data_IF_984401773019
#
_entry.id   IF_984401773019
#
_cell.length_a   1.000
_cell.length_b   1.000
_cell.length_c   1.000
_cell.angle_alpha   90.00
_cell.angle_beta   90.00
_cell.angle_gamma   90.00
#
_symmetry.space_group_name_H-M   'P 1'
#
loop_
_entity.id
_entity.type
_entity.pdbx_description
1 polymer ?
#
# COMPACT_ATOMS: atom_id res chain seq x y z
N UNK A 1 6.20 1.96 30.54
CA UNK A 1 7.43 2.37 29.46
C UNK A 1 6.95 4.04 29.73
N UNK A 2 8.41 4.95 29.95
CA UNK A 2 8.20 6.69 29.64
C UNK A 2 8.88 6.97 28.42
N UNK A 3 8.31 6.37 26.67
CA UNK A 3 8.39 6.48 26.26
C UNK A 3 7.40 7.27 25.64
N UNK A 4 7.53 8.86 25.06
CA UNK A 4 6.32 9.77 24.52
C UNK A 4 5.53 8.62 23.43
N UNK A 5 3.88 8.88 23.99
CA UNK A 5 3.53 8.40 22.01
C UNK A 5 3.62 9.31 20.85
N UNK A 6 4.47 8.69 20.15
CA UNK A 6 4.51 9.21 18.78
C UNK A 6 3.90 9.28 17.80
N UNK A 7 3.03 10.08 17.21
CA UNK A 7 2.28 9.86 16.09
C UNK A 7 3.31 8.91 14.99
N UNK A 8 1.97 7.99 14.08
CA UNK A 8 2.76 7.23 12.99
C UNK A 8 1.98 7.44 11.88
N UNK A 9 2.36 6.89 10.63
CA UNK A 9 1.65 7.54 9.78
C UNK A 9 1.21 8.54 9.42
N UNK A 10 1.98 9.57 9.81
CA UNK A 10 1.78 11.12 9.87
C UNK A 10 1.43 11.61 8.04
N UNK A 11 0.40 12.04 7.61
CA UNK A 11 -0.03 12.38 6.52
C UNK A 11 -0.73 13.74 5.98
N UNK A 12 -0.47 14.25 4.85
CA UNK A 12 -1.80 15.33 4.34
C UNK A 12 -2.48 14.33 3.88
N UNK A 13 -3.76 15.03 3.25
CA UNK A 13 -4.84 14.14 2.98
C UNK A 13 -4.93 15.11 1.25
N UNK A 14 -4.54 14.57 0.12
CA UNK A 14 -4.08 15.16 -0.93
C UNK A 14 -5.19 16.24 -1.48
N UNK A 15 -5.04 17.29 -1.59
CA UNK A 15 -5.64 18.25 -2.31
C UNK A 15 -7.09 19.40 -1.26
N UNK A 16 -6.90 19.34 -0.12
CA UNK A 16 -7.24 19.06 1.05
C UNK A 16 -6.51 19.94 2.41
N UNK A 17 -6.95 21.04 3.47
CA UNK A 17 -6.57 21.43 4.37
C UNK A 17 -6.74 20.03 5.36
N UNK A 18 -6.78 19.04 5.18
CA UNK A 18 -6.90 17.77 6.42
C UNK A 18 -5.41 17.21 6.25
N UNK A 19 -5.11 16.88 7.87
CA UNK A 19 -3.96 15.43 7.50
C UNK A 19 -4.80 14.73 8.56
N UNK A 20 -3.91 13.88 8.34
CA UNK A 20 -4.27 12.38 9.34
C UNK A 20 -2.77 11.51 10.08
N UNK A 21 -3.10 10.92 11.25
CA UNK A 21 -2.15 10.49 11.93
C UNK A 21 -2.92 9.59 12.98
N UNK A 22 -1.98 8.56 12.98
CA UNK A 22 -2.67 7.43 14.11
C UNK A 22 -1.66 7.53 15.40
N UNK A 23 -2.17 7.31 16.10
CA UNK A 23 -1.42 7.34 17.52
C UNK A 23 -1.99 6.30 18.99
N UNK A 24 -1.50 6.03 19.70
CA UNK A 24 -1.52 4.76 20.59
C UNK A 24 -0.73 3.38 20.79
N UNK A 25 -0.76 2.69 21.63
CA UNK A 25 0.22 1.30 21.41
C UNK A 25 -0.74 0.14 21.08
N UNK A 26 -0.02 -0.68 19.72
CA UNK A 26 -0.62 -1.63 19.35
C UNK A 26 -1.98 -2.23 19.70
N UNK A 27 -3.11 -2.24 19.16
CA UNK A 27 -4.24 -2.65 19.77
C UNK A 27 -5.40 -1.52 20.51
N UNK A 28 -4.90 -0.67 20.76
CA UNK A 28 -5.89 0.63 21.27
C UNK A 28 -5.31 1.85 20.71
N UNK A 29 -4.65 1.92 18.98
CA UNK A 29 -4.64 3.12 18.56
C UNK A 29 -5.63 3.81 17.93
N UNK A 30 -5.47 5.12 17.47
CA UNK A 30 -6.90 5.61 17.09
C UNK A 30 -5.84 6.70 16.18
N UNK A 31 -6.93 6.69 15.39
CA UNK A 31 -6.68 6.97 13.42
C UNK A 31 -7.76 8.46 13.68
N UNK A 32 -6.44 9.95 13.93
CA UNK A 32 -7.39 10.74 14.11
C UNK A 32 -6.82 11.40 12.52
N UNK A 33 -8.23 12.36 12.36
CA UNK A 33 -8.03 13.11 10.92
C UNK A 33 -8.82 14.42 11.69
N UNK A 34 -7.80 15.76 11.09
CA UNK A 34 -7.98 16.80 11.67
C UNK A 34 -7.98 18.04 10.78
N UNK A 35 -8.70 18.89 10.17
CA UNK A 35 -8.49 20.10 9.96
C UNK A 35 -7.57 21.45 10.33
N UNK A 36 -6.13 21.26 9.19
CA UNK A 36 -5.21 22.29 9.98
C UNK A 36 -5.67 23.71 9.87
N UNK A 37 -6.75 24.37 9.79
CA UNK A 37 -7.04 25.43 9.96
C UNK A 37 -8.19 25.58 11.28
N UNK A 38 -8.76 24.41 12.02
CA UNK A 38 -8.99 24.05 13.36
C UNK A 38 -8.45 24.12 14.22
N UNK A 39 -8.73 23.81 15.82
CA UNK A 39 -7.71 23.46 16.85
C UNK A 39 -7.67 22.54 17.33
N UNK A 40 -9.09 21.60 17.17
CA UNK A 40 -9.24 20.05 17.73
C UNK A 40 -9.28 19.15 16.68
N UNK A 41 -9.11 18.09 16.54
CA UNK A 41 -9.43 17.01 15.41
C UNK A 41 -10.37 17.13 15.18
N UNK A 42 -11.26 17.05 14.01
CA UNK A 42 -12.46 16.79 13.62
C UNK A 42 -13.02 15.06 14.19
N UNK A 43 -12.22 14.07 13.96
CA UNK A 43 -12.72 13.15 14.02
C UNK A 43 -11.53 11.86 14.93
N UNK A 44 -12.13 11.09 15.53
CA UNK A 44 -11.16 10.35 16.09
C UNK A 44 -12.14 8.59 15.85
N UNK A 45 -11.22 7.47 15.37
CA UNK A 45 -11.76 6.46 15.21
C UNK A 45 -10.50 5.13 16.19
N UNK A 46 -11.31 4.34 16.96
CA UNK A 46 -10.41 3.61 17.34
C UNK A 46 -10.21 2.78 16.56
N UNK A 47 -9.76 1.53 16.81
CA UNK A 47 -9.35 0.37 16.77
C UNK A 47 -10.05 -0.56 16.91
N UNK A 48 -10.90 -0.50 17.90
CA UNK A 48 -12.25 -1.06 17.96
C UNK A 48 -13.01 -0.98 17.73
N UNK A 49 -13.52 0.68 17.05
CA UNK A 49 -14.32 0.80 16.10
C UNK A 49 -14.04 0.71 14.93
N UNK A 50 -12.79 0.65 14.14
CA UNK A 50 -12.74 0.08 13.56
C UNK A 50 -12.96 -1.87 12.34
N UNK A 51 -12.53 -2.25 13.35
CA UNK A 51 -12.76 -3.74 13.87
C UNK A 51 -14.34 -3.92 13.67
N UNK A 52 -15.19 -3.10 14.45
CA UNK A 52 -16.31 -3.49 14.77
C UNK A 52 -16.77 -3.46 13.27
N UNK A 53 -16.19 -2.39 12.29
CA UNK A 53 -16.92 -2.20 11.18
C UNK A 53 -16.38 -3.27 10.32
N UNK A 54 -15.32 -3.82 10.60
CA UNK A 54 -14.68 -5.32 9.66
C UNK A 54 -15.84 -6.44 10.14
N UNK A 55 -15.87 -6.74 11.36
CA UNK A 55 -16.64 -8.07 11.51
C UNK A 55 -17.97 -7.88 11.33
N UNK A 56 -18.87 -6.66 11.14
CA UNK A 56 -20.05 -7.10 10.28
C UNK A 56 -19.88 -6.90 8.83
N UNK A 57 -18.97 -6.92 8.30
CA UNK A 57 -18.34 -7.41 6.74
C UNK A 57 -17.86 -8.79 6.61
N UNK A 58 -18.03 -9.97 7.88
CA UNK A 58 -17.29 -11.03 8.15
C UNK A 58 -15.73 -11.14 7.64
N UNK A 59 -14.99 -9.95 7.62
CA UNK A 59 -13.56 -9.72 7.37
C UNK A 59 -12.95 -9.90 9.21
N UNK A 60 -11.86 -10.34 8.99
CA UNK A 60 -11.01 -10.64 10.06
C UNK A 60 -11.11 -9.51 10.96
N UNK A 61 -10.00 -9.06 12.13
CA UNK A 61 -10.13 -8.10 12.74
C UNK A 61 -8.95 -7.95 12.53
N UNK A 62 -8.55 -6.54 12.90
CA UNK A 62 -7.02 -6.06 13.19
C UNK A 62 -6.51 -5.92 14.20
N UNK A 63 -5.19 -6.66 14.41
CA UNK A 63 -4.26 -5.84 15.65
C UNK A 63 -3.58 -5.04 15.45
N UNK A 64 -3.10 -4.02 14.74
CA UNK A 64 -3.55 -2.71 14.66
C UNK A 64 -3.60 -1.89 13.15
N UNK A 65 -3.60 -0.29 13.12
CA UNK A 65 -3.92 -0.21 11.95
C UNK A 65 -3.04 -0.28 10.83
N UNK A 66 -3.62 -0.68 9.75
CA UNK A 66 -2.88 -1.08 8.34
C UNK A 66 -2.06 0.31 7.81
N UNK A 67 -1.39 0.28 6.97
CA UNK A 67 -1.05 1.68 6.56
C UNK A 67 -2.56 2.29 5.54
N UNK A 68 -2.59 3.66 6.13
CA UNK A 68 -3.77 4.08 5.45
C UNK A 68 -3.01 4.93 4.16
N UNK A 69 -4.23 4.99 3.51
CA UNK A 69 -4.50 5.59 2.13
C UNK A 69 -5.57 6.50 2.00
N UNK A 70 -5.41 7.75 1.20
CA UNK A 70 -6.79 8.91 1.66
C UNK A 70 -7.16 9.06 -0.12
N UNK A 71 -8.70 8.90 -0.23
CA UNK A 71 -9.44 9.90 -1.71
C UNK A 71 -9.67 11.10 -1.52
N UNK A 72 -10.54 11.20 -0.03
CA UNK A 72 -10.67 12.82 0.39
C UNK A 72 -10.59 12.29 1.78
N UNK A 73 -11.34 13.42 2.54
CA UNK A 73 -11.32 13.75 4.51
C UNK A 73 -12.38 12.81 5.01
N UNK A 74 -13.50 12.23 4.10
CA UNK A 74 -14.42 11.09 4.48
C UNK A 74 -13.93 9.78 4.27
N UNK A 75 -13.17 8.99 3.20
CA UNK A 75 -12.50 8.03 2.38
C UNK A 75 -11.40 7.94 2.51
N UNK A 76 -11.14 6.55 3.08
CA UNK A 76 -10.19 6.11 3.14
C UNK A 76 -10.06 4.45 2.54
N UNK A 77 -8.86 4.09 2.17
CA UNK A 77 -7.99 2.81 1.94
C UNK A 77 -7.40 2.02 2.66
N UNK A 78 -7.54 1.00 2.71
CA UNK A 78 -6.12 -0.12 3.15
C UNK A 78 -5.99 -1.84 2.34
N UNK A 79 -4.84 -2.02 2.38
CA UNK A 79 -4.57 -3.82 2.01
C UNK A 79 -4.86 -4.30 3.60
N UNK A 80 -5.66 -5.46 3.49
CA UNK A 80 -5.63 -6.22 4.75
C UNK A 80 -5.09 -7.49 4.10
N UNK A 81 -4.17 -8.53 3.95
CA UNK A 81 -3.47 -9.59 2.98
C UNK A 81 -3.36 -8.85 1.64
N UNK A 82 -4.55 -9.68 0.75
CA UNK A 82 -4.54 -9.62 -0.77
C UNK A 82 -5.81 -8.90 -1.49
N UNK A 83 -6.41 -7.85 -0.20
CA UNK A 83 -8.20 -7.30 0.06
C UNK A 83 -7.58 -6.00 0.12
N UNK A 84 -8.25 -5.15 -0.93
CA UNK A 84 -8.36 -4.06 -0.94
C UNK A 84 -9.16 -3.26 -0.37
N UNK A 85 -9.62 -2.71 0.73
CA UNK A 85 -10.73 -2.21 1.65
C UNK A 85 -10.75 -0.83 1.38
N UNK A 86 -11.57 -0.07 1.57
CA UNK A 86 -12.44 1.22 1.66
C UNK A 86 -13.05 1.13 2.95
N UNK A 87 -13.04 2.51 3.45
CA UNK A 87 -13.86 2.91 4.43
C UNK A 87 -14.44 4.66 4.36
N UNK A 88 -15.46 4.14 4.83
CA UNK A 88 -16.37 5.67 4.75
C UNK A 88 -16.69 5.95 6.19
N UNK A 89 -16.12 6.74 6.29
CA UNK A 89 -15.89 7.31 7.67
C UNK A 89 -17.12 8.22 8.43
N UNK A 90 -17.79 8.77 7.27
CA UNK A 90 -18.98 9.59 7.69
C UNK A 90 -20.28 8.14 8.00
N UNK A 91 -20.25 7.16 7.23
CA UNK A 91 -21.26 6.20 6.92
C UNK A 91 -20.64 4.79 8.09
N UNK A 92 -19.21 5.00 8.30
CA UNK A 92 -19.04 3.88 9.78
C UNK A 92 -18.90 2.49 8.82
N UNK A 93 -18.53 2.42 7.60
CA UNK A 93 -19.04 1.60 6.53
C UNK A 93 -17.66 0.99 5.78
N UNK A 94 -17.35 -0.05 5.94
CA UNK A 94 -16.28 -1.21 5.13
C UNK A 94 -16.83 -1.83 3.81
N UNK A 95 -16.17 -1.62 2.80
CA UNK A 95 -16.42 -2.80 1.38
C UNK A 95 -15.40 -2.79 0.86
N UNK A 96 -14.98 -4.41 0.27
CA UNK A 96 -14.58 -5.15 -0.56
C UNK A 96 -13.90 -4.18 -1.40
N UNK A 97 -13.20 -3.31 -1.88
CA UNK A 97 -13.35 -2.55 -3.54
C UNK A 97 -12.57 -3.27 -4.45
N UNK A 98 -11.17 -4.06 -4.04
CA UNK A 98 -10.77 -5.17 -5.23
C UNK A 98 -9.94 -5.97 -4.58
N UNK A 99 -9.32 -7.25 -4.96
CA UNK A 99 -8.50 -8.19 -4.12
C UNK A 99 -7.53 -8.60 -5.44
N UNK A 100 -6.76 -9.16 -4.84
CA UNK A 100 -5.51 -10.09 -5.93
C UNK A 100 -5.92 -11.28 -5.69
N UNK A 101 -6.19 -11.82 -6.93
CA UNK A 101 -6.15 -13.55 -7.55
C UNK A 101 -5.01 -14.39 -6.97
N UNK A 102 -3.89 -13.74 -7.12
CA UNK A 102 -2.27 -14.25 -6.62
C UNK A 102 -1.66 -12.93 -5.94
N UNK A 103 -0.68 -13.52 -5.10
CA UNK A 103 -0.14 -12.89 -4.36
C UNK A 103 0.65 -11.79 -5.10
N UNK A 104 0.84 -10.51 -5.00
CA UNK A 104 1.80 -9.33 -5.62
C UNK A 104 2.40 -8.85 -4.84
N UNK A 105 3.43 -8.21 -5.69
CA UNK A 105 4.81 -7.24 -4.89
C UNK A 105 4.43 -5.69 -5.15
N UNK A 106 5.01 -5.13 -4.72
CA UNK A 106 5.11 -3.50 -5.08
C UNK A 106 4.01 -2.74 -5.53
N UNK A 107 2.97 -3.16 -4.47
CA UNK A 107 1.16 -2.57 -4.45
C UNK A 107 1.53 -1.15 -4.72
N UNK A 108 1.00 -0.36 -5.76
CA UNK A 108 1.22 1.22 -5.57
C UNK A 108 -0.24 1.38 -6.28
N UNK A 109 -1.26 2.17 -5.19
CA UNK A 109 -2.34 2.16 -5.34
C UNK A 109 -2.49 4.18 -5.82
N UNK A 110 -3.50 4.18 -7.34
CA UNK A 110 -3.87 5.54 -7.20
C UNK A 110 -4.60 5.67 -6.25
N UNK A 111 -4.38 7.43 -6.05
CA UNK A 111 -5.27 7.47 -4.52
C UNK A 111 -6.50 8.15 -4.81
N UNK A 112 -7.26 8.02 -5.75
CA UNK A 112 -8.32 8.94 -6.21
C UNK A 112 -9.22 7.62 -7.06
N UNK A 113 -8.82 6.59 -7.72
CA UNK A 113 -9.43 5.99 -8.61
C UNK A 113 -9.42 4.37 -7.77
N UNK A 114 -8.04 4.06 -7.12
CA UNK A 114 -7.41 3.29 -6.11
C UNK A 114 -7.70 2.06 -6.93
N UNK A 115 -7.08 2.20 -8.25
CA UNK A 115 -6.69 1.41 -9.58
C UNK A 115 -5.26 1.21 -9.09
N UNK A 116 -4.84 -0.23 -9.03
CA UNK A 116 -3.37 -0.41 -7.97
C UNK A 116 -2.38 -1.33 -9.15
N UNK A 117 -1.38 -0.64 -9.37
CA UNK A 117 0.02 -1.09 -10.13
C UNK A 117 0.22 -1.82 -8.61
N UNK A 118 0.75 -3.14 -9.31
CA UNK A 118 1.69 -4.12 -8.46
C UNK A 118 2.32 -5.28 -9.78
N UNK A 119 3.41 -5.74 -8.67
CA UNK A 119 4.34 -7.06 -9.27
C UNK A 119 4.49 -8.04 -9.09
N UNK A 120 4.43 -9.29 -10.25
CA UNK A 120 4.57 -10.70 -10.00
C UNK A 120 5.25 -11.49 -10.72
N UNK A 121 5.85 -12.14 -10.44
CA UNK A 121 7.07 -12.88 -11.18
C UNK A 121 8.17 -11.63 -12.18
N UNK A 122 8.35 -10.86 -12.08
CA UNK A 122 8.73 -9.46 -13.03
C UNK A 122 8.13 -8.48 -13.75
N UNK A 123 6.74 -9.76 -14.01
CA UNK A 123 5.67 -8.46 -14.43
C UNK A 123 5.41 -7.43 -14.03
N UNK A 124 4.41 -7.17 -14.74
CA UNK A 124 4.05 -5.55 -14.41
C UNK A 124 2.28 -6.01 -14.33
N UNK A 125 1.72 -5.82 -13.75
CA UNK A 125 0.35 -5.67 -13.37
C UNK A 125 -0.43 -4.64 -13.31
N UNK A 126 -1.83 -4.37 -13.42
CA UNK A 126 -2.71 -3.43 -13.12
C UNK A 126 -4.12 -4.27 -12.14
N UNK A 127 -4.51 -3.95 -11.70
CA UNK A 127 -5.26 -4.39 -11.15
C UNK A 127 -6.68 -3.29 -10.77
N UNK A 128 -8.01 -3.45 -11.67
CA UNK A 128 -8.94 -2.73 -11.47
C UNK A 128 -9.85 -3.02 -10.31
N UNK A 129 -10.91 -2.39 -10.47
CA UNK A 129 -12.36 -3.14 -9.80
C UNK A 129 -12.61 -4.92 -9.85
N UNK A 130 -13.54 -4.82 -8.86
CA UNK A 130 -13.42 -6.59 -8.45
C UNK A 130 -12.86 -7.76 -8.81
N UNK A 131 -11.36 -6.76 -8.80
CA UNK A 131 -10.39 -8.11 -8.66
C UNK A 131 -9.86 -8.46 -9.84
N UNK A 132 -10.19 -7.54 -10.84
CA UNK A 132 -9.72 -8.02 -12.58
C UNK A 132 -8.22 -7.26 -12.77
N UNK A 133 -7.59 -8.08 -12.91
CA UNK A 133 -5.87 -8.28 -13.07
C UNK A 133 -5.59 -8.07 -14.42
N UNK A 134 -5.32 -7.02 -15.04
CA UNK A 134 -4.72 -6.84 -16.48
C UNK A 134 -3.43 -6.61 -16.69
N UNK A 135 -2.46 -7.45 -17.26
CA UNK A 135 -1.24 -7.29 -17.52
C UNK A 135 -0.98 -6.06 -18.41
N UNK A 136 0.05 -5.34 -18.05
CA UNK A 136 0.93 -4.51 -18.45
C UNK A 136 2.25 -4.71 -19.29
N UNK A 137 3.27 -5.45 -18.65
CA UNK A 137 4.18 -5.52 -19.31
C UNK A 137 4.50 -7.10 -18.70
N UNK A 138 5.12 -7.55 -19.40
CA UNK A 138 6.07 -8.94 -19.04
C UNK A 138 6.94 -9.24 -20.12
N UNK A 139 8.44 -9.62 -19.70
CA UNK A 139 9.39 -10.15 -20.29
C UNK A 139 9.34 -11.67 -20.25
N UNK A 140 9.24 -12.49 -21.69
CA UNK A 140 9.66 -14.24 -21.92
C UNK A 140 11.19 -14.36 -21.30
N UNK A 141 12.16 -13.16 -21.56
CA UNK A 141 13.48 -13.41 -20.94
C UNK A 141 13.35 -13.08 -19.60
N UNK A 142 14.30 -14.29 -19.20
CA UNK A 142 14.99 -13.57 -17.41
C UNK A 142 15.85 -12.61 -17.19
N UNK A 143 15.75 -11.80 -16.43
CA UNK A 143 16.59 -10.96 -16.34
C UNK A 143 15.97 -9.31 -17.16
N UNK A 144 14.66 -9.40 -17.70
CA UNK A 144 13.69 -7.91 -17.15
C UNK A 144 13.05 -7.88 -16.24
N UNK A 145 13.07 -6.88 -15.71
CA UNK A 145 11.57 -6.87 -14.69
C UNK A 145 10.83 -5.48 -15.06
N UNK A 146 10.13 -5.50 -14.54
CA UNK A 146 8.64 -4.11 -14.90
C UNK A 146 8.12 -3.95 -13.87
N UNK A 147 8.67 -1.98 -13.42
CA UNK A 147 7.66 -1.58 -12.09
C UNK A 147 8.30 -1.89 -11.33
N UNK A 148 9.45 -2.55 -10.77
CA UNK A 148 10.36 -2.39 -9.41
C UNK A 148 11.64 -1.47 -9.62
N UNK A 149 11.75 -1.15 -8.18
CA UNK A 149 12.74 -0.29 -8.36
C UNK A 149 14.34 -0.49 -8.60
N UNK A 150 15.36 0.54 -9.74
CA UNK A 150 15.86 0.73 -10.38
C UNK A 150 17.38 1.23 -9.35
N UNK A 151 18.51 1.41 -10.50
CA UNK A 151 19.43 1.92 -9.96
C UNK A 151 19.87 1.79 -8.30
N UNK A 152 19.93 -0.30 -8.23
CA UNK A 152 19.86 -0.26 -6.25
C UNK A 152 19.35 0.73 -5.69
N UNK A 153 17.85 1.64 -5.69
CA UNK A 153 17.40 2.46 -5.07
C UNK A 153 18.65 3.60 -4.58
N UNK A 154 19.36 3.72 -5.42
CA UNK A 154 19.85 5.32 -5.45
C UNK A 154 19.33 6.38 -6.12
N UNK A 155 19.79 7.57 -5.69
CA UNK A 155 19.54 8.65 -6.24
C UNK A 155 17.53 9.42 -5.70
N UNK A 156 17.02 8.56 -4.26
CA UNK A 156 15.78 8.52 -3.69
C UNK A 156 14.77 8.13 -4.61
N UNK A 157 15.03 6.44 -5.47
CA UNK A 157 14.43 6.21 -6.09
C UNK A 157 13.97 4.70 -5.00
N UNK A 158 12.66 4.64 -4.69
CA UNK A 158 12.07 3.70 -4.02
C UNK A 158 11.03 2.83 -4.22
N UNK A 159 10.73 3.22 -5.50
CA UNK A 159 9.69 2.31 -6.70
C UNK A 159 9.98 2.32 -7.62
N UNK A 160 8.87 1.98 -8.74
CA UNK A 160 8.88 1.70 -9.69
C UNK A 160 7.70 2.14 -11.06
N UNK A 161 7.03 2.31 -9.72
CA UNK A 161 5.63 2.63 -10.71
C UNK A 161 5.44 4.00 -10.32
N UNK A 162 4.69 4.98 -11.09
CA UNK A 162 4.44 6.51 -11.45
C UNK A 162 3.13 6.49 -12.03
N UNK A 163 2.01 7.03 -11.31
CA UNK A 163 1.10 7.54 -11.60
C UNK A 163 0.68 8.94 -12.02
N UNK A 164 0.27 9.12 -13.09
CA UNK A 164 0.08 10.20 -13.66
C UNK A 164 -1.25 11.22 -12.29
N UNK A 165 -1.08 12.58 -12.35
CA UNK A 165 -2.27 13.59 -11.51
C UNK A 165 -3.40 13.05 -11.36
N UNK A 166 -3.65 12.76 -12.95
CA UNK A 166 -5.34 12.15 -13.24
C UNK A 166 -5.44 10.55 -12.86
N UNK A 167 -4.40 10.63 -12.74
CA UNK A 167 -4.38 8.86 -12.76
C UNK A 167 -5.13 8.12 -14.34
N UNK A 168 -4.75 9.10 -15.40
CA UNK A 168 -5.11 8.06 -16.80
C UNK A 168 -3.68 7.93 -17.30
N UNK A 169 -2.93 7.69 -16.89
CA UNK A 169 -1.27 7.47 -17.17
C UNK A 169 -0.73 6.37 -15.93
N UNK A 170 0.35 5.83 -16.33
CA UNK A 170 1.08 4.70 -15.25
C UNK A 170 2.43 4.97 -16.52
N UNK A 171 3.48 5.81 -15.84
CA UNK A 171 4.95 5.56 -15.74
C UNK A 171 5.47 4.27 -15.04
N UNK A 172 6.61 3.53 -15.36
CA UNK A 172 7.09 2.48 -15.19
C UNK A 172 8.67 2.05 -15.23
N UNK A 173 9.66 2.04 -14.57
CA UNK A 173 10.56 1.41 -14.96
C UNK A 173 10.57 0.23 -15.60
N UNK A 174 11.23 -0.04 -17.11
CA UNK A 174 11.70 -1.69 -17.49
C UNK A 174 13.71 -1.60 -17.20
N UNK A 175 13.79 -2.30 -16.44
CA UNK A 175 14.82 -3.12 -15.69
C UNK A 175 15.55 -4.02 -16.50
N UNK A 176 16.45 -4.13 -17.15
CA UNK A 176 17.05 -4.34 -18.47
C UNK A 176 18.81 -5.39 -17.35
N UNK A 177 18.90 -6.61 -17.05
CA UNK A 177 19.79 -6.78 -16.12
C UNK A 177 20.65 -8.17 -16.54
N UNK A 178 19.96 -8.43 -17.93
CA UNK A 178 21.32 -9.30 -18.72
C UNK A 178 22.85 -9.34 -18.56
N UNK A 179 22.94 -8.16 -18.32
CA UNK A 179 24.53 -7.71 -18.70
C UNK A 179 25.04 -7.10 -17.29
N UNK A 180 24.44 -7.44 -17.26
CA UNK A 180 24.55 -7.27 -15.07
C UNK A 180 25.50 -8.85 -14.71
N UNK A 181 26.50 -8.77 -14.09
CA UNK A 181 26.94 -9.81 -13.86
C UNK A 181 26.35 -11.09 -12.52
N UNK A 182 26.06 -11.99 -12.39
CA UNK A 182 25.63 -12.54 -10.94
C UNK A 182 26.59 -12.50 -9.94
N UNK A 183 26.60 -12.21 -8.60
CA UNK A 183 27.20 -12.77 -7.65
C UNK A 183 26.97 -14.10 -7.15
N UNK A 184 28.15 -14.69 -7.51
CA UNK A 184 27.59 -16.16 -6.65
C UNK A 184 27.72 -16.37 -4.98
N UNK A 185 26.70 -17.01 -5.00
CA UNK A 185 26.42 -16.77 -3.20
C UNK A 185 26.45 -18.17 -2.74
N UNK A 186 26.76 -18.30 -2.01
CA UNK A 186 26.79 -19.47 -1.55
C UNK A 186 25.46 -20.53 -0.31
N UNK A 187 24.69 -21.20 -0.84
CA UNK A 187 23.92 -21.80 0.41
C UNK A 187 24.50 -22.55 1.16
N UNK A 188 24.68 -21.93 2.68
CA UNK A 188 25.11 -22.99 3.62
C UNK A 188 24.26 -23.73 4.58
N UNK A 189 22.92 -23.85 3.92
CA UNK A 189 21.92 -24.92 4.32
C UNK A 189 21.99 -26.40 4.26
N UNK A 190 23.09 -26.48 3.27
CA UNK A 190 23.38 -27.82 2.08
C UNK A 190 25.14 -28.12 3.03
N UNK A 191 24.97 -29.80 2.81
CA UNK A 191 26.48 -30.40 3.28
C UNK A 191 26.39 -31.14 2.35
N UNK A 192 27.43 -31.09 1.55
CA UNK A 192 28.68 -29.90 1.45
C UNK A 192 27.70 -28.84 1.08
N UNK A 193 28.32 -27.63 0.91
CA UNK A 193 27.48 -26.49 0.20
C UNK A 193 27.92 -26.32 -1.12
N UNK A 194 26.59 -25.69 -1.20
CA UNK A 194 26.47 -25.59 -3.10
C UNK A 194 26.55 -23.81 -3.48
N UNK A 195 27.44 -23.66 -4.80
CA UNK A 195 27.10 -22.18 -5.50
C UNK A 195 25.69 -22.15 -6.04
#
# INVERSE_FOLDING_TARGET
ALAPLRPTQVQWIADTPFFSYVVGYPGTEILVVGDARGKEPDRKITLAEMNRWLSATGIDTLGKFPKIGWRDEAHCWFWRGDSLLTVDLKKAQIRLHSFLQKKGENKDVAGRSLRTAFTRQGGLYLLEEAGKERLVARSDSAGIVFGEAVHRSEFGIRKGTFWSPQERYLAFYRKDERMVTDYPYLDFRQRPAVV
#
